data_IF_453336241799
#
_entry.id   IF_453336241799
#
_cell.length_a   1.000
_cell.length_b   1.000
_cell.length_c   1.000
_cell.angle_alpha   90.00
_cell.angle_beta   90.00
_cell.angle_gamma   90.00
#
_symmetry.space_group_name_H-M   'P 1'
#
loop_
_entity.id
_entity.type
_entity.pdbx_description
1 polymer ?
#
# COMPACT_ATOMS: atom_id res chain seq x y z
N UNK A 1 17.79 -28.26 -9.96
CA UNK A 1 18.10 -27.06 -9.08
C UNK A 1 16.97 -26.04 -9.19
N UNK A 2 16.19 -25.69 -8.31
CA UNK A 2 15.15 -24.80 -8.25
C UNK A 2 14.75 -23.85 -7.32
N UNK A 3 15.99 -23.30 -7.00
CA UNK A 3 15.98 -22.36 -5.47
C UNK A 3 15.75 -21.35 -6.12
N UNK A 4 15.41 -20.73 -6.83
CA UNK A 4 15.23 -19.10 -7.00
C UNK A 4 12.89 -18.75 -6.41
N UNK A 5 12.59 -20.20 -6.79
CA UNK A 5 11.13 -19.72 -6.41
C UNK A 5 11.52 -20.13 -4.90
N UNK A 6 11.72 -20.88 -4.28
CA UNK A 6 11.89 -21.10 -3.17
C UNK A 6 12.61 -20.14 -2.08
N UNK A 7 13.49 -18.93 -2.27
CA UNK A 7 13.94 -17.54 -1.91
C UNK A 7 12.66 -16.78 -2.18
N UNK A 8 12.00 -16.27 -3.41
CA UNK A 8 11.05 -15.45 -3.24
C UNK A 8 10.21 -15.69 -2.43
N UNK A 9 9.63 -16.98 -1.99
CA UNK A 9 8.64 -17.62 -1.10
C UNK A 9 9.18 -16.92 0.50
N UNK A 10 10.57 -17.39 0.61
CA UNK A 10 10.78 -17.28 1.95
C UNK A 10 10.66 -15.46 2.03
N UNK A 11 11.25 -14.34 1.38
CA UNK A 11 11.12 -13.27 1.71
C UNK A 11 9.91 -12.46 1.57
N UNK A 12 8.52 -13.65 1.06
CA UNK A 12 7.48 -12.85 1.22
C UNK A 12 7.07 -13.42 2.49
N UNK A 13 7.37 -14.64 3.20
CA UNK A 13 6.87 -14.97 4.12
C UNK A 13 7.60 -14.24 5.49
N UNK A 14 8.88 -13.50 4.91
CA UNK A 14 9.32 -12.82 6.08
C UNK A 14 8.61 -11.25 5.95
N UNK A 15 8.24 -10.83 4.95
CA UNK A 15 7.35 -9.11 4.62
C UNK A 15 6.13 -9.66 5.81
N UNK A 16 5.45 -10.77 5.37
CA UNK A 16 4.15 -10.93 5.81
C UNK A 16 4.14 -11.16 7.42
N UNK A 17 5.80 -12.06 7.76
CA UNK A 17 5.72 -12.13 9.67
C UNK A 17 5.54 -10.61 10.10
N UNK A 18 6.54 -9.44 9.26
CA UNK A 18 6.75 -8.69 9.68
C UNK A 18 5.54 -7.55 9.44
N UNK A 19 4.45 -7.93 8.86
CA UNK A 19 3.45 -7.16 8.45
C UNK A 19 2.14 -7.36 9.60
N UNK A 20 2.26 -8.76 9.81
CA UNK A 20 1.07 -8.79 10.69
C UNK A 20 1.71 -8.84 12.23
N UNK A 21 3.09 -8.68 12.36
CA UNK A 21 3.62 -8.18 13.99
C UNK A 21 3.45 -6.38 14.05
N UNK A 22 3.55 -5.76 12.87
CA UNK A 22 3.06 -4.34 13.23
C UNK A 22 1.59 -4.23 13.45
N UNK A 23 0.56 -5.54 12.50
CA UNK A 23 -0.63 -5.23 12.87
C UNK A 23 -1.27 -5.54 14.44
N UNK A 24 -0.28 -6.64 14.60
CA UNK A 24 -0.92 -6.88 16.57
C UNK A 24 0.00 -5.68 17.34
N UNK A 25 0.70 -5.60 16.83
CA UNK A 25 1.07 -4.10 17.54
C UNK A 25 0.38 -2.97 17.70
N UNK A 26 -0.29 -2.37 16.55
CA UNK A 26 -1.61 -1.55 16.24
C UNK A 26 -2.73 -1.97 17.50
N UNK A 27 -3.01 -3.20 17.65
CA UNK A 27 -3.89 -3.70 18.42
C UNK A 27 -3.65 -3.66 19.70
N UNK A 28 -2.36 -4.10 20.22
CA UNK A 28 -1.97 -4.12 21.38
C UNK A 28 -1.99 -2.89 21.90
N UNK A 29 -1.61 -1.86 21.52
CA UNK A 29 -1.61 -0.54 21.52
C UNK A 29 -2.42 0.36 21.57
N UNK A 30 -3.70 -0.12 21.15
CA UNK A 30 -5.31 0.59 20.45
C UNK A 30 -4.71 1.67 19.61
N UNK A 31 -3.93 2.01 18.92
CA UNK A 31 -3.37 3.57 17.88
C UNK A 31 -3.47 2.96 16.87
N UNK A 32 -3.68 3.57 16.02
CA UNK A 32 -3.25 3.93 14.60
C UNK A 32 -2.04 3.76 14.09
N UNK A 33 -1.73 3.22 13.38
CA UNK A 33 0.05 3.18 13.24
C UNK A 33 0.47 3.13 11.61
N UNK A 34 1.10 4.55 11.11
CA UNK A 34 1.23 4.38 9.62
C UNK A 34 2.36 3.32 9.17
N UNK A 35 1.68 2.98 7.62
CA UNK A 35 2.63 1.43 7.65
C UNK A 35 3.22 1.49 6.29
N UNK A 36 2.63 2.64 5.39
CA UNK A 36 3.13 2.50 4.15
C UNK A 36 2.53 3.91 3.38
N UNK A 37 3.35 4.22 2.66
CA UNK A 37 2.68 4.59 1.63
C UNK A 37 2.85 4.38 -0.69
N UNK A 38 1.16 4.06 -0.83
CA UNK A 38 1.70 3.66 -2.22
C UNK A 38 2.11 4.55 -3.44
N UNK A 39 2.91 4.54 -4.13
CA UNK A 39 3.09 5.68 -5.50
C UNK A 39 2.82 4.84 -6.58
N UNK A 40 1.80 5.19 -7.08
CA UNK A 40 1.54 5.18 -8.50
C UNK A 40 2.38 5.45 -9.56
N UNK A 41 2.84 4.10 -10.04
CA UNK A 41 3.73 4.77 -11.35
C UNK A 41 3.31 4.01 -12.39
N UNK A 42 4.06 4.57 -13.84
CA UNK A 42 3.59 3.71 -14.90
C UNK A 42 3.62 2.19 -15.40
N UNK A 43 5.21 2.44 -15.29
CA UNK A 43 5.75 1.17 -15.15
C UNK A 43 6.69 0.62 -13.94
N UNK A 44 6.41 -0.41 -13.11
CA UNK A 44 6.66 -0.80 -11.86
C UNK A 44 8.15 -1.45 -12.47
N UNK A 45 8.48 -2.19 -13.21
CA UNK A 45 9.99 -2.60 -13.39
C UNK A 45 10.80 -1.67 -13.70
N UNK A 46 10.10 -0.64 -14.68
CA UNK A 46 11.11 0.67 -14.35
C UNK A 46 11.82 1.20 -13.73
N UNK A 47 10.42 1.41 -12.78
CA UNK A 47 10.86 2.39 -11.43
C UNK A 47 11.58 1.55 -10.53
N UNK A 48 11.48 -0.02 -9.85
CA UNK A 48 11.45 -0.72 -9.79
C UNK A 48 14.09 -0.52 -9.52
N UNK A 49 14.08 -0.78 -11.08
CA UNK A 49 15.39 -0.43 -11.26
C UNK A 49 15.38 0.75 -10.99
N UNK A 50 15.07 2.05 -11.39
CA UNK A 50 15.35 2.86 -11.16
C UNK A 50 15.73 3.55 -9.59
N UNK A 51 14.96 2.92 -8.96
CA UNK A 51 14.63 3.10 -7.60
C UNK A 51 16.41 2.47 -6.70
N UNK A 52 16.45 1.11 -7.59
CA UNK A 52 17.71 0.25 -7.64
C UNK A 52 18.69 1.15 -7.58
N UNK A 53 19.04 1.54 -8.79
CA UNK A 53 20.60 2.04 -9.44
C UNK A 53 20.68 2.93 -8.85
N UNK A 54 19.71 4.05 -8.92
CA UNK A 54 20.17 5.52 -8.36
C UNK A 54 19.76 5.70 -6.75
N UNK A 55 18.95 5.07 -5.53
CA UNK A 55 18.67 5.46 -4.66
C UNK A 55 19.18 4.59 -4.20
N UNK A 56 19.46 3.17 -4.52
CA UNK A 56 19.89 2.12 -3.41
C UNK A 56 18.61 1.69 -2.84
N UNK A 57 17.76 1.45 -3.44
CA UNK A 57 16.32 0.61 -2.87
C UNK A 57 15.90 -0.37 -3.53
N UNK A 58 16.53 -1.53 -3.14
CA UNK A 58 16.26 -2.75 -3.84
C UNK A 58 15.55 -3.93 -3.45
N UNK A 59 15.34 -5.18 -3.83
CA UNK A 59 14.41 -6.05 -2.86
C UNK A 59 13.70 -6.13 -3.43
N UNK A 60 12.53 -5.52 -3.68
CA UNK A 60 11.14 -5.36 -3.95
C UNK A 60 10.47 -6.57 -4.01
N UNK A 61 8.97 -7.10 -3.60
CA UNK A 61 8.74 -7.99 -3.82
C UNK A 61 7.45 -8.09 -4.37
N UNK A 62 6.83 -8.75 -5.15
CA UNK A 62 5.58 -8.90 -5.70
C UNK A 62 4.61 -9.85 -4.95
N UNK A 63 3.26 -9.20 -4.13
CA UNK A 63 2.85 -10.12 -3.19
C UNK A 63 1.74 -10.63 -4.03
N UNK A 64 1.17 -10.75 -5.01
CA UNK A 64 0.14 -10.84 -6.02
C UNK A 64 -1.10 -10.78 -5.46
N UNK A 65 -2.07 -11.83 -5.07
CA UNK A 65 -3.14 -11.35 -4.27
C UNK A 65 -4.27 -10.79 -5.18
N UNK A 66 -5.69 -10.19 -4.38
CA UNK A 66 -6.38 -9.61 -4.96
C UNK A 66 -5.88 -8.29 -5.01
N UNK A 67 -6.29 -7.38 -5.83
CA UNK A 67 -5.97 -6.13 -6.20
C UNK A 67 -7.50 -5.14 -6.29
N UNK A 68 -7.55 -3.94 -5.86
CA UNK A 68 -8.70 -2.85 -5.88
C UNK A 68 -8.72 -2.71 -7.41
N UNK A 69 -10.32 -2.34 -7.86
CA UNK A 69 -10.22 -2.17 -8.69
C UNK A 69 -9.40 -0.74 -9.66
N UNK A 70 -9.28 -1.12 -11.08
CA UNK A 70 -8.13 -0.33 -11.90
C UNK A 70 -6.64 -0.37 -11.57
N UNK A 71 -6.68 -1.54 -10.16
CA UNK A 71 -4.97 -1.64 -9.98
C UNK A 71 -4.35 -2.95 -11.03
N UNK A 72 -3.48 -3.07 -11.74
CA UNK A 72 -2.60 -3.63 -12.27
C UNK A 72 -1.94 -4.54 -11.38
N UNK A 73 -0.84 -4.01 -11.15
CA UNK A 73 0.43 -4.74 -10.40
C UNK A 73 0.35 -4.00 -9.18
N UNK A 74 1.27 -4.76 -8.22
CA UNK A 74 1.85 -4.38 -6.67
C UNK A 74 3.26 -4.59 -6.48
N UNK A 75 4.44 -3.67 -5.73
CA UNK A 75 5.02 -3.99 -5.33
C UNK A 75 5.63 -3.44 -3.97
N UNK A 76 6.05 -4.18 -3.08
CA UNK A 76 6.02 -3.65 -2.08
C UNK A 76 7.74 -3.64 -1.38
N UNK A 77 8.34 -3.18 -0.48
CA UNK A 77 9.77 -2.81 0.22
C UNK A 77 9.97 -1.87 1.03
N UNK A 78 10.26 -3.34 2.29
CA UNK A 78 10.60 -2.49 3.54
C UNK A 78 11.44 -1.32 3.80
N UNK A 79 11.15 0.07 4.27
CA UNK A 79 12.02 0.83 4.23
C UNK A 79 13.08 0.49 5.33
N UNK A 80 11.88 0.72 6.17
CA UNK A 80 12.93 0.63 7.56
C UNK A 80 11.31 -0.66 8.63
N UNK A 81 11.61 -1.03 9.90
CA UNK A 81 11.37 -1.54 10.79
C UNK A 81 9.39 -1.81 10.83
N UNK A 82 8.90 -0.35 10.74
CA UNK A 82 7.55 0.37 10.97
C UNK A 82 6.94 0.39 9.44
N UNK A 83 7.86 0.79 8.51
CA UNK A 83 7.37 1.37 7.41
C UNK A 83 7.77 0.76 6.03
N UNK A 84 7.30 0.71 5.00
CA UNK A 84 7.09 0.23 3.74
C UNK A 84 6.91 0.89 2.65
N UNK A 85 7.58 1.08 1.64
CA UNK A 85 7.19 1.80 0.30
C UNK A 85 6.10 0.67 -0.66
N UNK A 86 4.73 1.16 -1.12
CA UNK A 86 4.44 0.57 -2.07
C UNK A 86 4.57 1.20 -3.41
N UNK A 87 4.32 0.24 -4.46
CA UNK A 87 4.37 0.58 -5.81
C UNK A 87 3.43 0.11 -6.73
N UNK A 88 2.03 0.76 -6.97
CA UNK A 88 1.06 0.66 -7.97
C UNK A 88 0.88 0.81 -9.66
N UNK A 89 0.76 0.03 -10.11
CA UNK A 89 0.72 0.11 -11.76
C UNK A 89 -0.83 0.24 -12.39
N UNK A 90 -1.56 1.46 -12.36
CA UNK A 90 -2.72 1.05 -13.35
C UNK A 90 -2.88 0.33 -14.23
N UNK A 91 -4.22 -0.36 -14.55
CA UNK A 91 -4.79 -0.40 -15.79
C UNK A 91 -4.60 0.36 -16.72
N UNK A 92 -4.72 1.51 -16.61
CA UNK A 92 -4.91 2.82 -17.26
C UNK A 92 -3.82 3.56 -17.41
N UNK A 93 -3.17 3.72 -18.28
CA UNK A 93 -2.36 5.07 -18.32
C UNK A 93 -2.96 5.98 -17.61
N UNK A 94 -1.73 6.68 -16.89
CA UNK A 94 -2.18 7.58 -15.77
C UNK A 94 -2.42 9.28 -16.81
N UNK A 95 -3.80 9.89 -16.88
CA UNK A 95 -3.63 10.95 -17.01
C UNK A 95 -3.15 11.82 -16.13
N UNK A 96 -2.83 11.94 -14.56
CA UNK A 96 -2.36 12.94 -13.53
C UNK A 96 -0.08 13.34 -13.68
N UNK A 97 -0.44 14.35 -13.88
CA UNK A 97 1.00 14.34 -14.25
C UNK A 97 1.59 15.40 -15.67
N UNK A 98 0.30 15.48 -16.38
CA UNK A 98 0.49 16.57 -17.26
C UNK A 98 0.46 17.90 -17.28
N UNK A 99 -0.49 17.75 -16.19
CA UNK A 99 -0.81 19.71 -16.02
C UNK A 99 0.58 20.33 -15.03
N UNK A 100 1.59 19.88 -15.17
CA UNK A 100 3.03 19.90 -14.18
C UNK A 100 3.44 20.85 -15.25
N UNK A 101 3.35 21.93 -16.03
CA UNK A 101 3.93 22.37 -17.28
C UNK A 101 4.94 22.22 -17.66
N UNK A 102 5.38 21.30 -17.52
CA UNK A 102 6.79 20.25 -18.86
C UNK A 102 6.14 20.50 -20.24
N UNK A 103 6.74 20.82 -21.26
CA UNK A 103 5.94 20.44 -22.45
C UNK A 103 6.48 19.52 -22.79
N UNK A 104 7.04 19.19 -22.06
CA UNK A 104 7.67 17.38 -22.70
C UNK A 104 7.13 16.35 -21.27
N UNK A 105 5.82 16.50 -20.41
CA UNK A 105 5.76 15.42 -19.72
C UNK A 105 5.72 14.47 -19.92
N UNK A 106 5.48 13.35 -19.48
CA UNK A 106 5.27 11.95 -19.03
C UNK A 106 4.61 11.63 -17.94
N UNK A 107 3.81 10.92 -17.68
CA UNK A 107 3.27 10.40 -16.42
C UNK A 107 4.15 10.76 -15.44
N UNK A 108 3.36 11.47 -14.60
CA UNK A 108 4.99 11.08 -13.13
C UNK A 108 3.69 10.02 -11.88
N UNK A 109 4.81 9.57 -11.41
CA UNK A 109 4.40 9.05 -10.18
C UNK A 109 3.69 10.16 -9.06
N UNK A 110 3.19 9.51 -8.53
CA UNK A 110 2.50 10.40 -7.39
C UNK A 110 1.77 9.41 -6.33
N UNK A 111 1.56 10.08 -5.07
CA UNK A 111 0.88 9.23 -4.26
C UNK A 111 -0.59 8.96 -4.31
N UNK A 112 -0.42 7.48 -4.53
CA UNK A 112 -1.96 6.90 -4.27
C UNK A 112 -3.17 7.10 -3.40
N UNK A 113 -2.03 6.00 -1.82
CA UNK A 113 -2.65 6.16 -0.68
C UNK A 113 -1.80 6.67 0.22
N UNK A 114 -2.09 6.66 1.57
CA UNK A 114 -0.84 6.54 3.32
C UNK A 114 -1.74 5.62 3.85
N UNK A 115 -1.30 4.35 3.59
CA UNK A 115 -1.65 3.07 4.74
C UNK A 115 -1.80 3.03 6.30
N UNK A 116 -2.49 2.56 7.00
CA UNK A 116 -3.00 3.01 7.90
C UNK A 116 -3.23 1.35 8.50
N UNK A 117 -2.65 1.31 9.67
CA UNK A 117 -3.31 -0.29 10.48
C UNK A 117 -3.88 0.33 11.35
N UNK A 118 -5.26 0.11 11.48
CA UNK A 118 -6.17 0.47 12.85
C UNK A 118 -6.22 -1.06 13.36
N UNK A 119 -7.13 -0.83 14.96
CA UNK A 119 -6.97 -1.69 15.75
C UNK A 119 -8.28 -2.54 15.65
N UNK A 120 -8.88 -1.88 14.90
CA UNK A 120 -10.48 -2.01 15.02
C UNK A 120 -11.02 -1.29 14.16
N UNK A 121 -11.58 -1.95 12.89
CA UNK A 121 -11.82 -1.20 11.74
C UNK A 121 -13.40 -0.99 11.52
N UNK A 122 -14.43 -1.55 12.26
CA UNK A 122 -15.60 -1.40 12.47
C UNK A 122 -15.65 0.12 12.96
N UNK A 123 -14.83 0.24 14.67
CA UNK A 123 -14.96 1.07 15.60
C UNK A 123 -14.14 2.61 14.93
N UNK A 124 -12.85 2.05 14.12
CA UNK A 124 -12.33 3.27 13.06
C UNK A 124 -13.13 4.08 12.29
N UNK A 125 -14.09 2.98 11.34
CA UNK A 125 -15.25 4.01 10.16
C UNK A 125 -15.80 4.37 10.68
N UNK A 126 -16.92 4.06 12.22
CA UNK A 126 -17.48 4.96 12.93
C UNK A 126 -16.79 5.93 13.30
N UNK A 127 -15.74 6.31 13.83
CA UNK A 127 -15.09 7.80 14.49
C UNK A 127 -15.38 8.30 12.84
N UNK A 128 -14.63 7.65 12.39
CA UNK A 128 -14.14 8.77 11.25
C UNK A 128 -15.09 9.01 10.35
N UNK A 129 -16.25 8.32 10.34
CA UNK A 129 -18.06 8.52 9.53
C UNK A 129 -18.61 9.73 10.50
N UNK A 130 -18.65 9.84 11.71
CA UNK A 130 -19.09 10.83 12.43
C UNK A 130 -17.95 12.25 12.02
N UNK A 131 -17.03 12.24 11.74
CA UNK A 131 -16.14 13.60 10.96
C UNK A 131 -16.48 13.62 9.71
N UNK A 132 -16.98 12.58 8.64
CA UNK A 132 -17.44 13.07 7.24
C UNK A 132 -16.89 11.96 6.71
N UNK A 133 -15.63 11.51 6.87
CA UNK A 133 -15.40 10.12 6.35
C UNK A 133 -16.17 8.95 5.98
N UNK A 134 -15.74 8.80 4.23
CA UNK A 134 -16.58 7.57 4.11
C UNK A 134 -15.69 6.39 3.12
N UNK A 135 -16.21 5.31 3.59
CA UNK A 135 -15.38 4.27 2.80
C UNK A 135 -15.78 4.53 1.00
N UNK A 136 -14.58 4.35 0.28
CA UNK A 136 -15.23 4.46 -1.25
C UNK A 136 -14.81 3.30 -2.16
N UNK A 137 -13.62 2.71 -1.59
CA UNK A 137 -13.57 0.99 -2.02
C UNK A 137 -13.14 -0.04 -0.76
N UNK A 138 -12.97 -1.18 -0.96
CA UNK A 138 -12.71 -2.27 -0.13
C UNK A 138 -12.72 -3.21 -0.83
N UNK A 139 -11.48 -4.03 -0.29
CA UNK A 139 -11.56 -5.57 -0.67
C UNK A 139 -10.71 -6.16 0.79
N UNK A 140 -10.97 -7.21 0.88
CA UNK A 140 -10.51 -8.39 1.98
C UNK A 140 -9.48 -9.78 1.27
N UNK A 141 -8.19 -9.32 1.77
CA UNK A 141 -7.09 -10.35 1.14
C UNK A 141 -6.29 -10.41 1.90
N UNK A 142 -5.35 -11.95 2.13
CA UNK A 142 -4.46 -12.13 2.90
C UNK A 142 -4.30 -12.16 4.17
N UNK A 143 -5.95 -12.13 5.03
CA UNK A 143 -6.45 -11.95 5.83
C UNK A 143 -6.47 -10.61 6.58
N UNK A 144 -6.49 -9.31 5.93
CA UNK A 144 -6.57 -8.07 5.81
C UNK A 144 -7.70 -7.56 5.22
N UNK A 145 -8.51 -6.45 6.16
CA UNK A 145 -9.78 -5.89 5.44
C UNK A 145 -8.91 -4.49 5.19
N UNK A 146 -8.59 -4.17 4.08
CA UNK A 146 -8.14 -2.73 3.53
C UNK A 146 -9.65 -1.68 2.92
N UNK A 147 -9.43 -0.74 3.19
CA UNK A 147 -10.80 0.31 3.21
C UNK A 147 -10.07 1.23 2.75
N UNK A 148 -10.34 2.21 1.54
CA UNK A 148 -9.93 3.55 1.18
C UNK A 148 -11.53 4.07 1.98
N UNK A 149 -10.42 5.07 2.30
CA UNK A 149 -11.23 6.45 2.37
C UNK A 149 -11.49 7.82 1.98
N UNK A 150 -12.12 8.49 2.22
CA UNK A 150 -12.37 9.93 2.11
C UNK A 150 -13.65 10.77 2.36
N UNK A 151 -13.80 12.13 2.22
CA UNK A 151 -14.46 12.88 2.12
C UNK A 151 -15.33 13.70 1.25
N UNK A 152 -16.59 14.26 1.38
CA UNK A 152 -17.18 15.00 0.08
C UNK A 152 -16.78 16.09 -0.66
N UNK A 153 -15.96 16.75 0.02
CA UNK A 153 -14.59 17.73 0.12
C UNK A 153 -13.44 17.23 0.28
N UNK A 154 -12.63 16.31 -0.52
CA UNK A 154 -11.40 16.00 -0.09
C UNK A 154 -10.36 17.07 0.53
N UNK A 155 -9.60 16.50 1.45
CA UNK A 155 -7.90 16.88 1.63
C UNK A 155 -6.61 17.42 0.99
N UNK A 156 -7.05 16.50 -0.51
CA UNK A 156 -6.24 15.93 -1.15
C UNK A 156 -5.35 15.17 -0.15
N UNK A 157 -5.41 14.42 0.85
CA UNK A 157 -4.66 13.11 1.42
C UNK A 157 -5.02 12.08 1.69
N UNK A 158 -4.86 11.18 0.58
CA UNK A 158 -5.63 9.99 0.36
C UNK A 158 -5.30 8.93 1.25
N UNK A 159 -5.77 7.84 2.17
CA UNK A 159 -6.56 7.31 3.04
C UNK A 159 -6.78 5.94 3.01
N UNK A 160 -5.75 5.03 3.19
CA UNK A 160 -6.15 3.45 3.12
C UNK A 160 -6.39 3.22 4.34
N UNK A 161 -7.52 2.47 5.20
CA UNK A 161 -6.94 1.78 6.47
C UNK A 161 -7.08 0.07 6.56
N UNK A 162 -6.04 -0.45 7.25
CA UNK A 162 -6.15 -1.80 7.01
C UNK A 162 -6.03 -2.44 8.54
N UNK A 163 -7.18 -3.69 8.39
CA UNK A 163 -7.10 -4.12 9.63
C UNK A 163 -6.95 -5.94 9.18
N UNK A 164 -6.28 -6.44 10.31
CA UNK A 164 -5.71 -7.72 10.23
C UNK A 164 -7.13 -8.67 11.41
N UNK A 165 -7.24 -9.94 10.69
CA UNK A 165 -7.52 -10.69 11.88
C UNK A 165 -6.91 -11.58 12.37
N UNK A 166 -6.58 -10.62 13.59
CA UNK A 166 -5.16 -11.55 14.25
C UNK A 166 -5.36 -12.87 15.20
N UNK A 167 -6.58 -13.00 15.25
CA UNK A 167 -7.30 -13.96 16.42
C UNK A 167 -6.73 -15.55 15.51
N UNK A 168 -6.16 -15.66 14.41
CA UNK A 168 -5.56 -17.11 13.77
C UNK A 168 -4.15 -17.63 14.64
N UNK A 169 -3.81 -18.04 15.54
CA UNK A 169 -3.09 -18.87 16.22
C UNK A 169 -3.54 -20.40 15.88
#
# INVERSE_FOLDING_TARGET
MNTGKNDATQQLDKFMEKYRALAGKCQREQRMLLNHVCIRVEDIDETEKLLAESFGLSGFLRPGGELFDGEKDLSVLWINDEFYLELMQPKTTQTVGYETGSEQTQAIGHLSEVGFFVPDMDNALSHLGSLGWQVTTAIEDHGARMCKIDTADPSGFPVELIALNTDED
#
